data_IF_703549061238
#
_entry.id   IF_703549061238
#
_cell.length_a   1.000
_cell.length_b   1.000
_cell.length_c   1.000
_cell.angle_alpha   90.00
_cell.angle_beta   90.00
_cell.angle_gamma   90.00
#
_symmetry.space_group_name_H-M   'P 1'
#
loop_
_entity.id
_entity.type
_entity.pdbx_description
1 polymer ?
#
# COMPACT_ATOMS: atom_id res chain seq x y z
N UNK A 1 23.57 -6.00 14.68
CA UNK A 1 22.66 -6.83 13.60
C UNK A 1 21.69 -5.66 13.27
N UNK A 2 21.89 -4.71 12.64
CA UNK A 2 20.89 -3.84 12.00
C UNK A 2 20.10 -4.46 11.09
N UNK A 3 19.25 -4.77 11.00
CA UNK A 3 18.27 -5.63 9.65
C UNK A 3 17.47 -4.48 8.95
N UNK A 4 18.17 -4.10 7.82
CA UNK A 4 18.07 -2.85 7.18
C UNK A 4 16.20 -2.95 6.69
N UNK A 5 15.46 -3.93 6.88
CA UNK A 5 14.58 -4.83 6.31
C UNK A 5 13.79 -4.14 7.42
N UNK A 6 12.03 -3.51 6.29
CA UNK A 6 10.99 -2.84 7.38
C UNK A 6 10.54 -3.85 7.89
N UNK A 7 10.11 -3.16 9.22
CA UNK A 7 9.29 -4.14 10.18
C UNK A 7 8.13 -3.75 10.81
N UNK A 8 6.87 -3.98 9.98
CA UNK A 8 5.49 -3.80 10.10
C UNK A 8 5.33 -3.98 11.37
N UNK A 9 5.02 -3.10 12.22
CA UNK A 9 3.99 -2.38 13.54
C UNK A 9 2.67 -2.39 13.81
N UNK A 10 1.73 -2.50 12.24
CA UNK A 10 0.59 -2.50 12.13
C UNK A 10 -0.12 -2.40 11.11
N UNK A 11 -1.35 -3.07 10.81
CA UNK A 11 -1.84 -3.17 10.13
C UNK A 11 -3.11 -2.74 9.57
N UNK A 12 -3.88 -2.04 9.53
CA UNK A 12 -4.85 -1.25 8.87
C UNK A 12 -6.13 -1.31 8.06
N UNK A 13 -6.86 -2.32 7.73
CA UNK A 13 -7.58 -2.24 6.51
C UNK A 13 -8.03 -0.74 5.83
N UNK A 14 -7.54 -1.24 4.08
CA UNK A 14 -7.79 0.15 3.24
C UNK A 14 -8.98 0.41 2.61
N UNK A 15 -10.20 0.08 2.74
CA UNK A 15 -11.40 -0.39 1.58
C UNK A 15 -10.92 1.05 1.07
N UNK A 16 -11.60 1.09 -0.13
CA UNK A 16 -11.62 2.18 -1.40
C UNK A 16 -10.32 3.07 -2.06
N UNK A 17 -9.78 2.60 -1.16
CA UNK A 17 -8.03 2.93 -1.71
C UNK A 17 -7.52 2.35 -2.85
N UNK A 18 -6.28 3.29 -3.66
CA UNK A 18 -6.22 2.39 -5.09
C UNK A 18 -4.83 2.90 -4.87
N UNK A 19 -3.85 2.31 -5.29
CA UNK A 19 -2.47 2.50 -5.90
C UNK A 19 -2.99 3.04 -7.53
N UNK A 20 -1.85 3.77 -7.24
CA UNK A 20 -1.88 4.14 -9.06
C UNK A 20 -0.66 4.62 -9.49
N UNK A 21 -0.34 3.95 -10.78
CA UNK A 21 0.82 3.93 -11.13
C UNK A 21 1.12 4.79 -12.88
N UNK A 22 2.22 4.76 -12.89
CA UNK A 22 2.49 5.16 -14.62
C UNK A 22 2.06 4.22 -15.72
N UNK A 23 1.56 4.82 -16.05
CA UNK A 23 0.91 3.76 -17.42
C UNK A 23 -0.65 3.76 -17.25
N UNK A 24 -1.55 4.61 -15.97
CA UNK A 24 -3.06 4.23 -15.88
C UNK A 24 -3.42 3.05 -14.86
N UNK A 25 -2.32 2.22 -14.52
CA UNK A 25 -2.46 0.97 -14.03
C UNK A 25 -3.33 1.30 -12.60
N UNK A 26 -4.25 0.86 -11.89
CA UNK A 26 -4.70 0.94 -10.80
C UNK A 26 -5.29 0.08 -9.87
N UNK A 27 -4.72 -0.41 -8.87
CA UNK A 27 -4.61 -1.86 -7.84
C UNK A 27 -5.60 -1.41 -6.90
N UNK A 28 -6.38 -2.16 -6.21
CA UNK A 28 -6.65 -2.11 -4.59
C UNK A 28 -5.36 -1.89 -3.55
N UNK A 29 -5.82 -0.97 -2.79
CA UNK A 29 -5.17 -1.10 -1.58
C UNK A 29 -5.58 -2.31 -0.44
N UNK A 30 -5.13 -3.18 -0.04
CA UNK A 30 -5.92 -3.82 1.09
C UNK A 30 -5.37 -3.31 2.33
N UNK A 31 -4.39 -3.00 2.90
CA UNK A 31 -4.28 -2.15 3.85
C UNK A 31 -3.04 -0.88 3.86
N UNK A 32 -3.24 -0.14 4.59
CA UNK A 32 -1.97 0.47 5.38
C UNK A 32 -1.15 0.21 6.41
N UNK A 33 0.17 -0.24 6.50
CA UNK A 33 0.86 -0.72 7.34
C UNK A 33 1.57 0.45 8.04
N UNK A 34 1.87 0.30 9.19
CA UNK A 34 2.67 1.00 10.15
C UNK A 34 4.10 0.54 9.66
N UNK A 35 5.06 1.03 9.69
CA UNK A 35 6.53 0.50 8.89
C UNK A 35 7.25 1.36 9.94
N UNK A 36 8.32 0.64 10.65
CA UNK A 36 9.83 1.19 11.08
C UNK A 36 10.59 0.31 9.94
N UNK A 37 11.83 1.51 9.89
CA UNK A 37 12.74 1.14 8.78
C UNK A 37 13.81 1.97 9.17
N UNK A 38 15.22 1.68 9.42
CA UNK A 38 16.66 2.71 9.58
C UNK A 38 15.92 3.21 10.95
N UNK A 39 15.06 2.95 11.91
CA UNK A 39 14.60 3.66 13.61
C UNK A 39 13.86 5.17 13.01
N UNK A 40 13.33 5.35 11.17
CA UNK A 40 12.17 5.94 11.02
C UNK A 40 11.09 5.35 11.09
N UNK A 41 10.04 6.17 11.40
CA UNK A 41 8.75 5.39 11.08
C UNK A 41 7.77 6.24 9.63
N UNK A 42 7.03 5.32 8.90
CA UNK A 42 6.39 5.96 8.02
C UNK A 42 5.00 4.99 7.79
N UNK A 43 4.15 5.55 6.97
CA UNK A 43 2.69 4.93 6.78
C UNK A 43 3.02 4.21 4.94
N UNK A 44 2.80 2.87 4.80
CA UNK A 44 3.02 2.76 3.42
C UNK A 44 1.33 1.60 3.15
N UNK A 45 1.60 2.13 1.67
CA UNK A 45 -0.25 1.06 1.20
C UNK A 45 0.31 -0.21 0.92
N UNK A 46 -0.34 -1.10 1.58
CA UNK A 46 -0.18 -2.61 0.73
C UNK A 46 -1.38 -3.05 -0.30
N UNK A 47 -0.77 -3.21 -1.38
CA UNK A 47 -0.92 -3.98 -2.32
C UNK A 47 -1.03 -5.54 -2.51
N UNK A 48 -1.78 -5.99 -3.40
CA UNK A 48 -2.32 -7.60 -3.42
C UNK A 48 -1.73 -7.81 -5.11
N UNK A 49 0.05 -8.39 -4.48
CA UNK A 49 0.14 -8.80 -6.31
C UNK A 49 0.50 -10.83 -5.94
N UNK A 50 0.90 -11.05 -6.23
CA UNK A 50 0.27 -12.90 -6.44
C UNK A 50 0.60 -14.05 -5.64
N UNK A 51 0.97 -13.72 -4.38
CA UNK A 51 1.80 -14.10 -3.31
C UNK A 51 2.20 -14.15 -2.30
N UNK A 52 2.89 -12.59 -2.35
CA UNK A 52 3.38 -11.50 -1.39
C UNK A 52 3.03 -10.36 -1.17
N UNK A 53 1.86 -9.91 -0.58
CA UNK A 53 1.88 -8.55 -0.02
C UNK A 53 3.30 -7.23 0.19
N UNK A 54 3.17 -6.67 -1.29
CA UNK A 54 4.45 -5.44 -1.39
C UNK A 54 3.88 -4.31 -0.99
N UNK A 55 4.22 -3.40 -0.46
CA UNK A 55 4.10 -1.64 -0.38
C UNK A 55 4.23 -0.90 -1.67
N UNK A 56 3.03 -0.16 -1.79
CA UNK A 56 3.23 0.02 -3.37
C UNK A 56 3.81 1.50 -3.75
N UNK A 57 4.47 1.65 -3.08
CA UNK A 57 5.46 2.87 -3.24
C UNK A 57 7.18 2.01 -3.45
N UNK A 58 7.28 1.36 -3.29
CA UNK A 58 8.20 0.30 -3.62
C UNK A 58 7.80 -0.57 -5.20
N UNK A 59 7.21 -0.15 -5.68
CA UNK A 59 6.41 -1.35 -6.57
C UNK A 59 6.95 0.05 -7.94
N UNK A 60 7.50 -0.36 -9.09
CA UNK A 60 8.09 0.59 -10.22
C UNK A 60 6.79 1.05 -11.24
N UNK A 61 7.25 2.76 -11.59
CA UNK A 61 5.98 3.42 -11.85
C UNK A 61 5.02 3.49 -10.52
N UNK A 62 5.45 3.69 -8.91
CA UNK A 62 4.18 4.13 -8.76
C UNK A 62 4.02 5.74 -8.70
N UNK A 63 2.86 6.39 -8.62
CA UNK A 63 2.50 7.81 -9.42
C UNK A 63 1.92 8.14 -8.08
N UNK A 64 1.23 7.64 -7.66
CA UNK A 64 0.55 7.47 -6.09
C UNK A 64 -0.82 7.16 -5.80
N UNK A 65 -1.84 8.26 -4.49
CA UNK A 65 -2.68 7.04 -4.39
C UNK A 65 -4.43 7.66 -4.41
N UNK A 66 -5.16 6.73 -4.72
CA UNK A 66 -6.72 7.33 -5.40
C UNK A 66 -7.58 7.00 -4.29
N UNK A 67 -8.16 7.60 -3.65
CA UNK A 67 -9.30 7.24 -2.49
C UNK A 67 -10.60 7.42 -3.54
N UNK A 68 -11.34 6.56 -3.81
CA UNK A 68 -12.70 6.07 -4.61
C UNK A 68 -13.82 5.74 -3.95
N UNK A 69 -13.72 5.97 -2.74
CA UNK A 69 -14.40 5.38 -1.52
C UNK A 69 -14.88 3.80 -1.38
N UNK A 70 -15.91 3.87 -0.54
CA UNK A 70 -16.70 2.18 -0.79
C UNK A 70 -17.20 1.94 -2.02
N UNK A 71 -16.92 0.61 -3.08
CA UNK A 71 -17.91 0.60 -3.81
C UNK A 71 -19.51 0.51 -3.38
N UNK A 72 -20.58 1.53 -3.71
CA UNK A 72 -21.73 1.20 -3.71
C UNK A 72 -22.49 0.55 -4.87
N UNK A 73 -22.21 -1.02 -4.84
CA UNK A 73 -23.12 -1.16 -6.35
C UNK A 73 -24.13 -0.12 -6.08
N UNK A 74 -24.57 0.45 -7.61
CA UNK A 74 -25.84 0.80 -8.02
C UNK A 74 -27.22 -0.16 -7.49
N UNK A 75 -28.18 0.15 -7.32
CA UNK A 75 -29.59 -0.58 -6.70
C UNK A 75 -29.63 -1.07 -8.64
#
# INVERSE_FOLDING_TARGET
MSTDDPVILQIIPAPGWWACYDGGVTEPVMAFALVEEQGARRVASVVADFRVPMLAEDADGFAGLKYRGPWVAPE
#
